data_IF_703598859837
#
_entry.id   IF_703598859837
#
_cell.length_a   1.000
_cell.length_b   1.000
_cell.length_c   1.000
_cell.angle_alpha   90.00
_cell.angle_beta   90.00
_cell.angle_gamma   90.00
#
_symmetry.space_group_name_H-M   'P 1'
#
loop_
_entity.id
_entity.type
_entity.pdbx_description
1 polymer ?
#
# COMPACT_ATOMS: atom_id res chain seq x y z
N UNK A 1 4.32 27.00 16.06
CA UNK A 1 3.62 26.87 14.83
C UNK A 1 3.07 25.17 15.15
N UNK A 2 1.72 25.30 16.35
CA UNK A 2 1.24 23.93 16.77
C UNK A 2 0.38 23.69 16.08
N UNK A 3 0.56 21.85 15.17
CA UNK A 3 -0.41 21.51 14.77
C UNK A 3 -1.26 21.08 15.83
N UNK A 4 -2.66 21.32 15.13
CA UNK A 4 -3.41 20.79 15.97
C UNK A 4 -4.08 19.75 15.83
N UNK A 5 -3.48 18.54 16.65
CA UNK A 5 -4.19 17.34 16.91
C UNK A 5 -5.84 17.56 17.12
N UNK A 6 -6.42 17.68 16.28
CA UNK A 6 -7.73 16.81 15.85
C UNK A 6 -8.07 16.05 16.01
N UNK A 7 -9.38 15.16 17.10
CA UNK A 7 -9.49 14.49 17.67
C UNK A 7 -10.00 13.82 16.03
N UNK A 8 -9.46 13.03 15.87
CA UNK A 8 -9.98 12.01 14.88
C UNK A 8 -11.18 10.99 15.44
N UNK A 9 -12.16 11.42 14.68
CA UNK A 9 -13.47 10.86 15.00
C UNK A 9 -13.94 9.21 15.40
N UNK A 10 -13.79 9.21 16.67
CA UNK A 10 -14.52 7.75 16.35
C UNK A 10 -15.95 7.41 16.25
N UNK A 11 -15.79 6.85 15.61
CA UNK A 11 -16.70 6.21 14.60
C UNK A 11 -17.50 4.67 15.24
N UNK A 12 -18.88 4.16 15.07
CA UNK A 12 -19.39 2.99 15.93
C UNK A 12 -18.24 1.76 15.61
N UNK A 13 -17.64 1.21 16.25
CA UNK A 13 -16.87 0.26 15.66
C UNK A 13 -15.46 0.19 15.52
N UNK A 14 -14.63 1.39 15.31
CA UNK A 14 -13.16 1.60 14.85
C UNK A 14 -12.86 3.40 15.50
N UNK A 15 -11.82 2.82 15.62
CA UNK A 15 -10.79 4.07 15.66
C UNK A 15 -10.15 4.61 14.53
N UNK A 16 -10.50 6.01 14.24
CA UNK A 16 -9.52 6.35 13.01
C UNK A 16 -8.06 6.43 13.32
N UNK A 17 -6.89 6.14 12.96
CA UNK A 17 -5.66 6.20 13.23
C UNK A 17 -5.06 7.49 12.38
N UNK A 18 -5.13 7.62 11.12
CA UNK A 18 -4.93 8.13 9.87
C UNK A 18 -5.37 8.47 9.15
N UNK A 19 -5.25 9.58 7.82
CA UNK A 19 -6.47 10.10 7.46
C UNK A 19 -5.31 10.58 6.14
N UNK A 20 -5.81 10.00 4.44
CA UNK A 20 -4.80 11.23 3.44
C UNK A 20 -6.11 11.12 2.83
N UNK A 21 -6.07 12.29 1.74
CA UNK A 21 -6.82 12.87 0.57
C UNK A 21 -5.92 12.07 -0.50
N UNK A 22 -6.69 10.85 -1.32
CA UNK A 22 -6.25 10.10 -2.11
C UNK A 22 -6.29 10.94 -3.98
N UNK A 23 -5.63 10.89 -4.64
CA UNK A 23 -5.89 11.28 -5.85
C UNK A 23 -6.13 10.45 -6.90
N UNK A 24 -6.53 10.08 -7.21
CA UNK A 24 -6.92 8.70 -8.61
C UNK A 24 -5.92 9.07 -9.46
N UNK A 25 -5.26 8.27 -9.77
CA UNK A 25 -4.34 8.25 -10.84
C UNK A 25 -4.28 7.88 -12.10
N UNK A 26 -4.63 7.95 -13.42
CA UNK A 26 -4.81 7.69 -14.31
C UNK A 26 -4.32 6.37 -14.70
N UNK A 27 -4.96 5.28 -15.17
CA UNK A 27 -4.73 4.07 -15.74
C UNK A 27 -4.01 4.17 -17.20
N UNK A 28 -2.88 3.64 -17.15
CA UNK A 28 -2.57 3.38 -18.23
C UNK A 28 -2.07 1.76 -18.52
N UNK A 29 -2.60 1.39 -19.50
CA UNK A 29 -2.60 -0.27 -19.82
C UNK A 29 -2.87 -1.08 -18.89
N UNK A 30 -3.74 -0.77 -17.95
CA UNK A 30 -3.91 -1.52 -16.56
C UNK A 30 -2.86 -1.76 -15.27
N UNK A 31 -2.53 -0.02 -15.43
CA UNK A 31 -1.05 0.29 -14.50
C UNK A 31 -1.71 1.74 -13.81
N UNK A 32 -1.93 1.74 -12.17
CA UNK A 32 -1.73 3.00 -11.35
C UNK A 32 -0.88 3.59 -11.40
N UNK A 33 0.49 2.80 -11.68
CA UNK A 33 1.73 3.62 -11.62
C UNK A 33 1.83 3.78 -9.88
N UNK A 34 1.07 3.66 -8.95
CA UNK A 34 1.76 3.80 -7.68
C UNK A 34 1.19 2.42 -6.73
N UNK A 35 1.63 2.38 -5.72
CA UNK A 35 1.28 1.58 -4.72
C UNK A 35 1.28 1.66 -2.88
N UNK A 36 0.20 2.37 -2.47
CA UNK A 36 -0.42 2.73 -0.96
C UNK A 36 0.28 1.76 0.02
N UNK A 37 1.25 2.30 0.59
CA UNK A 37 1.67 2.12 1.85
C UNK A 37 1.14 2.80 3.08
N UNK A 38 0.82 1.59 3.99
CA UNK A 38 0.11 1.75 5.10
C UNK A 38 1.39 1.31 6.24
N UNK A 39 1.12 2.21 7.10
CA UNK A 39 1.93 1.78 8.67
C UNK A 39 0.83 2.21 9.56
N UNK A 40 0.02 0.76 9.97
CA UNK A 40 -0.80 1.12 11.22
C UNK A 40 -0.30 1.47 12.43
N UNK A 41 1.06 1.48 12.74
CA UNK A 41 1.65 1.19 14.08
C UNK A 41 1.81 3.18 14.16
N UNK A 42 2.63 3.19 13.24
CA UNK A 42 2.62 4.64 12.83
C UNK A 42 1.62 5.80 12.58
N UNK A 43 0.64 5.28 11.70
CA UNK A 43 -0.02 5.90 11.30
C UNK A 43 0.23 6.59 9.93
N UNK A 44 1.64 5.88 9.73
CA UNK A 44 2.16 6.65 8.29
C UNK A 44 1.64 6.05 6.65
N UNK A 45 0.84 7.04 5.70
CA UNK A 45 0.49 6.52 4.86
C UNK A 45 1.24 7.35 3.44
N UNK A 46 1.81 6.60 2.61
CA UNK A 46 2.04 7.04 1.25
C UNK A 46 1.94 6.29 0.48
N UNK A 47 1.86 7.50 -0.76
CA UNK A 47 1.68 6.57 -2.19
C UNK A 47 3.53 6.25 -2.72
N UNK A 48 3.59 4.99 -2.96
CA UNK A 48 5.31 4.85 -3.37
C UNK A 48 5.20 4.62 -5.04
N UNK A 49 5.83 5.02 -5.95
CA UNK A 49 5.89 4.73 -7.34
C UNK A 49 6.14 3.21 -7.47
N UNK A 50 5.49 2.62 -8.84
CA UNK A 50 5.62 1.63 -9.10
C UNK A 50 6.61 1.70 -10.38
N UNK A 51 7.99 1.10 -10.35
CA UNK A 51 8.94 1.18 -11.51
C UNK A 51 8.79 0.86 -12.77
N UNK A 52 9.43 0.91 -13.61
CA UNK A 52 9.49 0.39 -14.68
C UNK A 52 9.87 -1.37 -14.30
N UNK A 53 10.75 -1.67 -13.80
CA UNK A 53 11.35 -2.69 -13.52
C UNK A 53 10.47 -3.31 -12.97
N UNK A 54 9.93 -2.99 -12.21
CA UNK A 54 9.14 -4.00 -11.58
C UNK A 54 7.72 -4.55 -12.46
N UNK A 55 7.23 -3.35 -13.16
CA UNK A 55 6.91 -3.72 -14.39
C UNK A 55 6.61 -5.19 -15.36
N UNK A 56 7.97 -4.80 -15.61
CA UNK A 56 8.45 -5.79 -16.66
C UNK A 56 9.21 -7.21 -16.26
N UNK A 57 9.86 -6.88 -14.65
CA UNK A 57 9.80 -8.45 -14.14
C UNK A 57 8.94 -9.12 -13.57
N UNK A 58 7.65 -8.32 -13.28
CA UNK A 58 6.75 -8.79 -11.80
C UNK A 58 5.69 -8.51 -12.14
N UNK A 59 5.43 -8.05 -13.30
CA UNK A 59 4.08 -7.91 -13.92
C UNK A 59 3.18 -7.16 -13.22
N UNK A 60 2.41 -7.93 -12.12
CA UNK A 60 1.48 -7.17 -11.12
C UNK A 60 1.19 -8.04 -9.79
N UNK A 61 0.11 -8.03 -9.80
CA UNK A 61 -0.90 -9.24 -8.99
C UNK A 61 0.49 -9.63 -7.69
N UNK A 62 0.51 -10.86 -7.85
CA UNK A 62 0.87 -11.84 -6.97
C UNK A 62 2.81 -11.48 -7.11
N UNK A 63 3.46 -11.39 -8.70
CA UNK A 63 4.65 -10.99 -8.44
C UNK A 63 5.22 -9.32 -7.91
N UNK A 64 3.97 -8.68 -7.62
CA UNK A 64 4.30 -7.41 -7.22
C UNK A 64 4.27 -7.95 -5.32
N UNK A 65 3.54 -8.51 -5.39
CA UNK A 65 3.23 -9.41 -3.73
C UNK A 65 4.88 -9.71 -3.11
N UNK A 66 5.31 -10.87 -4.29
CA UNK A 66 6.73 -11.08 -4.01
C UNK A 66 7.81 -10.01 -3.52
N UNK A 67 7.85 -9.12 -4.80
CA UNK A 67 8.62 -7.77 -5.07
C UNK A 67 8.85 -7.32 -3.57
N UNK A 68 7.62 -6.94 -3.44
CA UNK A 68 7.22 -5.83 -1.81
C UNK A 68 7.71 -6.70 -0.32
N UNK A 69 7.47 -8.03 -0.48
CA UNK A 69 7.66 -8.34 0.93
C UNK A 69 8.65 -9.24 0.62
N UNK A 70 9.25 -9.68 -0.21
CA UNK A 70 10.81 -9.73 -0.47
C UNK A 70 11.95 -8.60 -0.49
N UNK A 71 11.58 -7.42 -0.21
CA UNK A 71 11.92 -5.75 0.18
C UNK A 71 11.82 -5.48 1.71
N UNK A 72 10.57 -6.23 2.40
CA UNK A 72 9.89 -5.65 3.61
C UNK A 72 10.64 -6.96 4.68
N UNK A 73 10.81 -7.90 4.11
CA UNK A 73 11.47 -8.90 5.38
C UNK A 73 12.78 -9.29 5.57
N UNK A 74 13.10 -9.70 6.42
CA UNK A 74 14.44 -10.58 6.63
C UNK A 74 14.30 -11.98 6.78
N UNK A 75 15.24 -12.71 6.89
CA UNK A 75 15.16 -13.99 7.28
C UNK A 75 14.79 -14.02 8.55
N UNK A 76 15.02 -13.26 9.65
CA UNK A 76 14.70 -13.43 10.87
C UNK A 76 13.57 -13.21 11.31
N UNK A 77 12.92 -12.52 10.32
CA UNK A 77 11.50 -12.05 10.67
C UNK A 77 10.20 -13.00 10.36
N UNK A 78 9.41 -13.21 11.64
CA UNK A 78 8.60 -13.76 12.28
C UNK A 78 7.30 -14.10 11.12
N UNK A 79 6.10 -14.48 11.44
CA UNK A 79 4.71 -14.15 10.23
C UNK A 79 3.80 -13.13 11.11
N UNK A 80 4.44 -13.59 12.37
CA UNK A 80 3.91 -12.64 13.58
C UNK A 80 4.26 -11.08 13.98
N UNK A 81 5.51 -10.94 13.57
CA UNK A 81 6.15 -9.28 13.92
C UNK A 81 5.52 -8.28 13.49
N UNK A 82 5.50 -7.70 14.25
CA UNK A 82 5.01 -5.82 13.56
C UNK A 82 5.52 -5.80 11.89
N UNK A 83 6.59 -5.94 12.39
CA UNK A 83 6.98 -5.28 10.44
C UNK A 83 6.89 -6.33 9.19
N UNK A 84 6.06 -7.60 9.50
CA UNK A 84 5.46 -8.29 8.70
C UNK A 84 5.03 -7.55 7.55
N UNK A 85 5.16 -7.09 6.56
CA UNK A 85 4.13 -6.33 5.53
C UNK A 85 2.89 -7.42 5.03
N UNK A 86 2.13 -6.88 5.18
CA UNK A 86 0.65 -7.87 4.50
C UNK A 86 0.37 -6.79 2.56
N UNK A 87 0.48 -7.42 0.76
CA UNK A 87 0.51 -7.25 0.32
C UNK A 87 -0.71 -7.59 0.20
N UNK A 88 -1.55 -6.80 -0.49
CA UNK A 88 -2.58 -6.35 -1.20
C UNK A 88 -2.77 -5.71 -2.65
N UNK A 89 -2.95 -6.80 -3.84
CA UNK A 89 -2.51 -5.86 -5.01
C UNK A 89 -3.22 -7.09 -6.19
N UNK A 90 -4.04 -6.48 -7.21
CA UNK A 90 -4.35 -6.81 -8.26
C UNK A 90 -3.46 -6.82 -9.45
N UNK A 91 -3.59 -7.68 -10.04
CA UNK A 91 -2.59 -7.30 -11.97
C UNK A 91 -2.86 -6.90 -12.35
N UNK A 92 -2.62 -6.69 -13.98
CA UNK A 92 -2.93 -5.19 -14.39
C UNK A 92 -4.08 -4.85 -15.27
N UNK A 93 -4.60 -6.43 -15.19
CA UNK A 93 -6.10 -6.95 -15.44
C UNK A 93 -7.04 -6.95 -14.80
N UNK A 94 -6.76 -6.46 -13.36
CA UNK A 94 -7.68 -6.55 -12.43
C UNK A 94 -8.72 -5.13 -12.83
N UNK A 95 -9.90 -5.35 -11.99
CA UNK A 95 -10.96 -4.46 -12.26
C UNK A 95 -11.10 -3.95 -13.59
N UNK A 96 -11.09 -5.08 -14.94
CA UNK A 96 -11.50 -4.38 -16.16
C UNK A 96 -12.91 -5.09 -16.47
N UNK A 97 -14.22 -4.49 -16.95
CA UNK A 97 -14.91 -4.69 -17.37
C UNK A 97 -15.06 -5.83 -18.48
N UNK A 98 -15.17 -6.96 -18.15
CA UNK A 98 -15.55 -8.00 -19.92
C UNK A 98 -16.68 -7.61 -20.39
#
# INVERSE_FOLDING_TARGET
MSIEEGSMAEREGYRVISQMSYEVPKVERGYTDQTLYVNIGTGKIEARPVTAMMKEKFIGGRGFGLWCLWNAVTKDTKWNDPENEIVIGAGPIGGITT
#
